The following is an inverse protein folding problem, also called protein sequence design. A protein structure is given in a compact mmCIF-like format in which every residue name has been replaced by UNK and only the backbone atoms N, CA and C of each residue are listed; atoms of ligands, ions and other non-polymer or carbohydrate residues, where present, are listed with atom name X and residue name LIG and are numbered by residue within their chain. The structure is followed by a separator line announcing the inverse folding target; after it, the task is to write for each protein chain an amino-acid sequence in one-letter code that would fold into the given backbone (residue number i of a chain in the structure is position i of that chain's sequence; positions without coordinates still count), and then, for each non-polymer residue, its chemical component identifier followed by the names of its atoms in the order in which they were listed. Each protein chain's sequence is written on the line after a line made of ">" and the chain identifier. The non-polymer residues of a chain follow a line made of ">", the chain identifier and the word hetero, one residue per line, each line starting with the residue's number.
data_IF_130157774528
#
_entry.id   IF_130157774528
#
_cell.length_a   1.000
_cell.length_b   1.000
_cell.length_c   1.000
_cell.angle_alpha   90.00
_cell.angle_beta   90.00
_cell.angle_gamma   90.00
#
_symmetry.space_group_name_H-M   'P 1'
#
loop_
_entity.id
_entity.type
_entity.pdbx_description
1 polymer ?
#
# COMPACT_ATOMS: atom_id res chain seq x y z
N UNK A 1 8.83 -32.85 9.36
CA UNK A 1 8.06 -31.84 9.06
C UNK A 1 9.39 -30.96 8.15
N UNK A 2 8.95 -30.57 7.03
CA UNK A 2 9.57 -29.54 6.20
C UNK A 2 8.85 -28.71 6.20
N UNK A 3 10.06 -27.31 6.49
CA UNK A 3 9.47 -26.13 6.66
C UNK A 3 8.66 -25.51 5.44
N UNK A 4 7.32 -25.54 5.27
CA UNK A 4 6.72 -25.00 4.67
C UNK A 4 6.68 -23.69 4.68
N UNK A 5 7.34 -22.72 5.88
CA UNK A 5 6.95 -21.20 5.93
C UNK A 5 7.24 -20.22 5.15
N UNK A 6 8.54 -20.51 4.29
CA UNK A 6 8.60 -19.96 3.40
C UNK A 6 7.84 -19.59 1.87
N UNK A 7 7.16 -20.72 2.26
CA UNK A 7 5.56 -21.47 0.78
C UNK A 7 4.44 -20.48 1.13
N UNK A 8 4.01 -20.59 2.29
CA UNK A 8 3.11 -20.13 3.04
C UNK A 8 3.10 -18.63 3.35
N UNK A 9 3.98 -18.04 3.44
CA UNK A 9 4.49 -16.54 3.45
C UNK A 9 3.75 -15.72 1.97
N UNK A 10 4.98 -16.49 1.15
CA UNK A 10 4.68 -16.20 -0.22
C UNK A 10 3.02 -16.36 -0.75
N UNK A 11 2.17 -17.36 -0.35
CA UNK A 11 1.14 -17.92 -0.62
C UNK A 11 0.23 -16.51 0.10
N UNK A 12 0.35 -16.14 1.28
CA UNK A 12 -0.59 -15.26 1.74
C UNK A 12 -0.13 -13.66 1.53
N UNK A 13 0.98 -13.21 0.64
CA UNK A 13 1.26 -12.37 0.49
C UNK A 13 0.73 -12.13 -1.02
N UNK A 14 0.60 -13.33 -1.84
CA UNK A 14 -0.25 -13.72 -3.42
C UNK A 14 -1.61 -13.27 -2.75
N UNK A 15 -2.51 -14.02 -2.06
CA UNK A 15 -3.83 -14.12 -1.44
C UNK A 15 -4.33 -12.30 -0.83
N UNK A 16 -3.11 -11.45 -0.35
CA UNK A 16 -3.60 -10.59 -0.07
C UNK A 16 -3.66 -9.51 -1.25
N UNK A 17 -2.52 -9.13 -2.24
CA UNK A 17 -2.40 -8.71 -3.43
C UNK A 17 -3.58 -8.62 -4.25
N UNK A 18 -4.04 -10.60 -4.50
CA UNK A 18 -5.48 -10.33 -5.40
C UNK A 18 -6.49 -10.11 -4.34
N UNK A 19 -6.25 -9.81 -3.53
CA UNK A 19 -7.60 -9.21 -2.62
C UNK A 19 -7.80 -7.66 -2.55
N UNK A 20 -6.47 -7.22 -2.52
CA UNK A 20 -6.05 -5.44 -2.69
C UNK A 20 -6.55 -5.41 -4.07
N UNK A 21 -5.95 -5.78 -5.37
CA UNK A 21 -6.44 -5.82 -6.87
C UNK A 21 -8.28 -6.06 -6.71
N UNK A 22 -9.19 -6.92 -6.30
CA UNK A 22 -10.32 -6.86 -6.63
C UNK A 22 -10.96 -5.61 -5.68
N UNK A 23 -10.74 -5.11 -4.38
CA UNK A 23 -11.52 -3.91 -3.61
C UNK A 23 -10.71 -2.28 -5.05
N UNK A 24 -10.03 -2.88 -5.80
CA UNK A 24 -9.73 -1.48 -6.83
C UNK A 24 -10.75 -1.57 -7.75
N UNK A 25 -11.20 -2.86 -8.53
CA UNK A 25 -12.05 -2.80 -9.55
C UNK A 25 -13.41 -2.04 -9.39
N UNK A 26 -13.28 -0.92 -9.64
CA UNK A 26 -15.12 0.16 -9.38
C UNK A 26 -16.25 -0.21 -9.51
N UNK A 27 -16.24 -1.76 -10.43
CA UNK A 27 -17.28 -2.54 -10.31
C UNK A 27 -17.40 -3.92 -10.24
N UNK A 28 -17.69 -4.54 -9.44
CA UNK A 28 -17.81 -5.46 -8.89
C UNK A 28 -19.28 -6.07 -9.40
N UNK A 29 -18.87 -7.16 -10.41
CA UNK A 29 -20.80 -7.53 -11.34
C UNK A 29 -20.21 -7.82 -12.57
N UNK A 30 -21.95 -8.47 -12.44
CA UNK A 30 -21.66 -8.88 -14.51
C UNK A 30 -22.50 -7.64 -15.10
N UNK A 31 -21.98 -7.37 -16.18
CA UNK A 31 -22.44 -5.71 -17.00
C UNK A 31 -24.01 -6.67 -17.29
N UNK A 32 -25.38 -5.42 -17.29
CA UNK A 32 -26.59 -5.71 -17.73
C UNK A 32 -27.09 -4.40 -18.81
N UNK A 33 -27.72 -4.37 -19.97
CA UNK A 33 -27.98 -3.47 -20.64
C UNK A 33 -29.83 -3.76 -20.02
N UNK A 34 -30.04 -2.42 -19.76
CA UNK A 34 -31.65 -2.17 -19.98
C UNK A 34 -32.19 -0.78 -20.42
N UNK A 35 -33.18 -1.08 -20.97
CA UNK A 35 -33.66 -0.23 -22.17
C UNK A 35 -35.21 0.64 -21.35
N UNK A 36 -34.79 2.19 -20.97
CA UNK A 36 -35.98 2.34 -20.91
C UNK A 36 -36.10 4.04 -21.23
N UNK A 37 -37.72 4.20 -22.71
CA UNK A 37 -37.89 5.47 -22.73
C UNK A 37 -37.14 5.23 -24.23
N UNK A 38 -36.82 4.48 -24.86
CA UNK A 38 -35.59 4.50 -26.05
C UNK A 38 -34.21 4.48 -26.03
N UNK A 39 -34.11 4.81 -24.79
CA UNK A 39 -32.54 4.83 -24.31
C UNK A 39 -32.23 3.45 -23.73
N UNK A 40 -30.65 3.27 -24.05
CA UNK A 40 -29.85 2.20 -22.95
C UNK A 40 -29.58 2.58 -21.68
N UNK A 41 -28.89 1.90 -20.68
CA UNK A 41 -28.79 1.86 -19.82
C UNK A 41 -27.75 0.92 -19.32
N UNK A 42 -27.04 1.17 -18.53
CA UNK A 42 -25.67 0.37 -17.65
C UNK A 42 -25.98 -0.08 -16.35
N UNK A 43 -26.23 -1.13 -16.11
CA UNK A 43 -26.25 -1.58 -14.47
C UNK A 43 -25.12 -3.07 -14.41
N UNK A 44 -24.84 -3.04 -13.22
CA UNK A 44 -24.26 -3.70 -12.87
C UNK A 44 -24.84 -5.08 -12.04
N UNK A 45 -24.63 -6.39 -12.21
CA UNK A 45 -25.62 -7.10 -11.58
C UNK A 45 -24.80 -7.92 -10.71
N UNK A 46 -25.20 -8.47 -9.27
CA UNK A 46 -24.10 -9.04 -8.58
C UNK A 46 -25.36 -9.41 -7.67
N UNK A 47 -24.75 -10.66 -6.54
CA UNK A 47 -25.26 -11.46 -6.01
C UNK A 47 -24.91 -10.90 -4.12
N UNK A 48 -25.67 -10.34 -3.80
CA UNK A 48 -25.71 -10.21 -2.17
C UNK A 48 -26.32 -11.13 -1.66
N UNK A 49 -26.02 -11.68 -0.43
CA UNK A 49 -26.42 -12.79 0.34
C UNK A 49 -27.39 -13.36 -0.36
N UNK A 50 -27.14 -13.86 -0.87
CA UNK A 50 -28.51 -14.90 -1.59
C UNK A 50 -29.27 -14.13 -2.66
N UNK A 51 -29.20 -12.95 -2.67
CA UNK A 51 -30.03 -11.81 -3.90
C UNK A 51 -29.35 -11.64 -5.06
N UNK A 52 -30.05 -11.39 -6.38
CA UNK A 52 -29.51 -11.29 -7.20
C UNK A 52 -30.02 -9.30 -6.97
N UNK A 53 -28.75 -8.86 -7.09
CA UNK A 53 -29.04 -7.36 -7.49
C UNK A 53 -28.34 -6.70 -8.72
N UNK A 54 -29.25 -5.51 -8.96
CA UNK A 54 -28.90 -4.95 -10.27
C UNK A 54 -28.20 -3.07 -9.67
N UNK A 55 -27.39 -2.57 -9.49
CA UNK A 55 -27.30 -1.41 -9.92
C UNK A 55 -27.08 -0.21 -10.86
N UNK A 56 -27.58 0.64 -10.73
CA UNK A 56 -27.27 1.76 -12.48
C UNK A 56 -25.83 2.24 -12.07
N UNK A 57 -25.54 2.29 -13.31
CA UNK A 57 -23.75 2.72 -13.17
C UNK A 57 -24.35 4.15 -14.22
N UNK A 58 -24.28 4.49 -15.64
CA UNK A 58 -24.51 5.11 -16.12
C UNK A 58 -25.30 4.85 -17.82
N UNK A 59 -25.55 5.97 -18.51
CA UNK A 59 -26.05 5.68 -19.96
C UNK A 59 -25.13 5.39 -20.35
N UNK A 60 -25.55 4.12 -21.80
CA UNK A 60 -24.76 2.85 -22.06
C UNK A 60 -23.68 3.72 -23.23
N UNK A 61 -22.74 3.55 -23.20
CA UNK A 61 -21.74 3.56 -24.36
C UNK A 61 -20.85 2.73 -24.45
N UNK A 62 -20.23 2.61 -25.82
CA UNK A 62 -19.58 0.95 -26.23
C UNK A 62 -18.39 1.13 -25.03
N UNK A 63 -17.86 2.12 -24.53
CA UNK A 63 -16.11 1.95 -24.06
C UNK A 63 -16.32 2.17 -22.74
N UNK A 64 -17.75 2.38 -21.84
CA UNK A 64 -18.03 1.94 -20.88
C UNK A 64 -18.77 0.56 -20.61
N UNK A 65 -18.81 0.00 -21.61
CA UNK A 65 -19.76 -1.41 -21.70
C UNK A 65 -18.49 -2.19 -21.73
N UNK A 66 -17.01 -1.87 -22.63
CA UNK A 66 -16.22 -2.58 -22.97
C UNK A 66 -14.94 -2.59 -21.29
N UNK A 67 -15.25 -1.98 -20.30
CA UNK A 67 -14.90 -1.34 -18.88
C UNK A 67 -15.05 -2.46 -18.54
N UNK A 68 -16.84 -2.41 -18.20
CA UNK A 68 -17.13 -3.45 -17.50
C UNK A 68 -17.24 -4.69 -17.62
N UNK A 69 -17.09 -4.86 -18.70
CA UNK A 69 -16.75 -6.46 -19.21
C UNK A 69 -15.44 -6.98 -18.47
N UNK A 70 -14.27 -6.38 -19.05
CA UNK A 70 -13.07 -6.18 -18.84
C UNK A 70 -12.75 -6.49 -16.98
N UNK A 71 -13.37 -5.45 -16.61
CA UNK A 71 -13.62 -5.60 -15.16
C UNK A 71 -14.07 -7.10 -13.91
N UNK A 72 -15.34 -7.24 -15.16
CA UNK A 72 -15.81 -8.52 -14.90
C UNK A 72 -15.31 -9.70 -14.97
N UNK A 73 -14.29 -9.39 -15.96
CA UNK A 73 -13.47 -10.73 -16.19
C UNK A 73 -12.38 -10.55 -15.58
N UNK A 74 -12.01 -9.41 -14.91
CA UNK A 74 -10.50 -9.41 -13.73
C UNK A 74 -10.88 -10.14 -12.44
N UNK A 75 -12.42 -9.48 -12.34
CA UNK A 75 -13.00 -9.95 -10.82
C UNK A 75 -12.96 -11.51 -10.65
N UNK A 76 -13.54 -12.31 -12.21
CA UNK A 76 -13.62 -13.39 -11.88
C UNK A 76 -12.43 -13.90 -11.64
N UNK A 77 -11.13 -13.51 -12.60
CA UNK A 77 -9.52 -14.20 -12.26
C UNK A 77 -9.23 -14.14 -11.16
N UNK A 78 -9.54 -12.53 -10.49
CA UNK A 78 -9.09 -12.70 -8.77
C UNK A 78 -9.35 -13.68 -8.14
N UNK A 79 -10.95 -13.90 -8.59
CA UNK A 79 -11.65 -14.59 -7.54
C UNK A 79 -10.85 -16.15 -7.45
N UNK A 80 -10.82 -16.61 -8.44
CA UNK A 80 -10.40 -17.87 -8.74
C UNK A 80 -9.10 -18.13 -8.53
N UNK A 81 -8.16 -17.31 -8.69
CA UNK A 81 -6.57 -17.13 -8.16
C UNK A 81 -6.92 -17.06 -6.46
N UNK A 82 -7.79 -16.20 -5.84
CA UNK A 82 -7.26 -16.23 -4.36
C UNK A 82 -8.59 -17.96 -3.84
N UNK A 83 -9.26 -18.45 -4.34
CA UNK A 83 -9.48 -19.97 -4.05
C UNK A 83 -8.35 -20.98 -4.51
N UNK A 84 -7.49 -20.78 -5.67
CA UNK A 84 -6.73 -21.85 -5.77
C UNK A 84 -5.53 -21.79 -4.41
N UNK A 85 -5.34 -20.14 -4.20
CA UNK A 85 -3.96 -19.58 -3.17
C UNK A 85 -4.87 -20.36 -1.51
N UNK A 86 -6.08 -20.13 -1.38
CA UNK A 86 -6.76 -20.71 0.28
C UNK A 86 -6.45 -22.28 -0.11
N UNK A 87 -6.57 -22.97 -1.06
CA UNK A 87 -6.56 -24.25 -1.33
C UNK A 87 -5.49 -25.28 -0.72
N UNK A 88 -4.25 -23.98 -1.20
CA UNK A 88 -3.30 -24.36 -1.03
C UNK A 88 -2.48 -24.29 -0.05
N UNK A 89 -3.08 -23.21 0.56
CA UNK A 89 -2.47 -22.85 1.92
C UNK A 89 -3.26 -23.93 3.17
N UNK A 90 -4.56 -24.51 3.10
CA UNK A 90 -5.09 -25.19 3.63
C UNK A 90 -4.19 -27.06 3.24
N UNK A 91 -4.04 -27.21 1.98
CA UNK A 91 -3.03 -28.01 2.14
C UNK A 91 -1.79 -28.47 3.19
N UNK A 92 -1.02 -27.31 3.31
CA UNK A 92 -0.31 -26.28 4.37
C UNK A 92 -0.19 -26.77 5.63
N UNK A 93 -1.68 -27.47 5.76
CA UNK A 93 -2.30 -26.68 7.01
C UNK A 93 -2.25 -25.85 7.76
N UNK A 94 -2.25 -24.25 7.17
CA UNK A 94 -2.26 -23.16 7.24
C UNK A 94 -3.89 -22.90 8.18
N UNK A 95 -4.01 -22.33 9.30
CA UNK A 95 -4.85 -21.80 10.35
C UNK A 95 -5.18 -20.15 10.31
N UNK A 96 -6.01 -20.03 10.11
CA UNK A 96 -5.62 -17.94 10.35
C UNK A 96 -5.43 -17.89 12.16
N UNK A 97 -3.77 -16.92 11.84
CA UNK A 97 -3.97 -16.36 13.27
C UNK A 97 -4.95 -15.56 13.73
N UNK A 98 -5.18 -15.42 14.72
CA UNK A 98 -6.39 -14.90 15.63
C UNK A 98 -5.20 -13.54 15.77
N UNK A 99 -5.45 -12.42 15.44
CA UNK A 99 -5.05 -10.97 15.72
C UNK A 99 -5.86 -10.94 17.11
N UNK A 100 -5.03 -9.93 17.99
CA UNK A 100 -5.26 -9.32 19.43
C UNK A 100 -6.57 -8.21 18.88
N UNK A 101 -7.09 -7.79 19.82
CA UNK A 101 -8.26 -6.74 19.37
C UNK A 101 -7.61 -5.93 19.20
N UNK A 102 -6.57 -5.20 20.20
CA UNK A 102 -5.80 -4.25 19.69
C UNK A 102 -5.06 -4.45 18.35
N UNK A 103 -4.85 -5.02 17.86
CA UNK A 103 -4.32 -4.85 16.62
C UNK A 103 -5.44 -4.87 15.55
N UNK A 104 -6.46 -5.51 16.28
CA UNK A 104 -7.71 -5.24 14.66
C UNK A 104 -8.01 -4.09 14.76
N UNK A 105 -8.41 -3.27 16.19
CA UNK A 105 -9.01 -1.99 16.03
C UNK A 105 -8.03 -0.71 15.72
N UNK A 106 -6.36 -1.26 15.16
CA UNK A 106 -5.80 -0.66 15.07
C UNK A 106 -5.50 -0.60 13.34
N UNK A 107 -6.42 -1.94 12.55
CA UNK A 107 -6.25 -1.95 11.32
C UNK A 107 -7.49 -1.01 10.99
N UNK A 108 -8.56 -1.13 11.87
CA UNK A 108 -10.27 -0.28 11.61
C UNK A 108 -9.63 0.99 11.65
N UNK A 109 -8.79 1.80 12.79
CA UNK A 109 -7.77 3.04 12.59
C UNK A 109 -7.50 3.94 11.72
N UNK A 110 -6.24 2.08 10.50
CA UNK A 110 -5.90 2.68 9.13
C UNK A 110 -6.92 3.06 8.21
N UNK A 111 -8.16 1.86 8.32
CA UNK A 111 -8.69 1.99 7.00
C UNK A 111 -9.71 3.56 7.33
N UNK A 112 -10.43 3.89 7.97
CA UNK A 112 -10.65 4.96 8.46
C UNK A 112 -10.12 6.31 8.14
N UNK A 113 -8.46 6.42 8.40
CA UNK A 113 -7.68 7.01 7.69
C UNK A 113 -6.78 7.10 6.18
N UNK A 114 -7.39 5.80 5.29
CA UNK A 114 -6.45 5.41 4.48
C UNK A 114 -6.46 6.20 3.66
N UNK A 115 -7.54 7.50 3.32
CA UNK A 115 -7.70 7.99 2.28
C UNK A 115 -7.08 9.51 2.31
N UNK A 116 -6.89 10.03 3.82
CA UNK A 116 -6.19 10.94 4.34
C UNK A 116 -4.50 10.58 4.13
N UNK A 117 -4.05 9.41 4.67
CA UNK A 117 -3.14 9.14 4.61
C UNK A 117 -2.34 8.75 3.08
N UNK A 118 -3.19 8.43 2.03
CA UNK A 118 -2.74 8.11 0.50
C UNK A 118 -2.56 9.54 0.44
N UNK A 119 -3.68 10.35 0.70
CA UNK A 119 -3.47 12.48 0.19
C UNK A 119 -1.61 12.87 0.82
N UNK A 120 -1.84 12.50 1.75
CA UNK A 120 -0.28 13.09 2.39
C UNK A 120 0.78 12.60 1.87
N UNK A 121 0.95 11.03 1.63
CA UNK A 121 1.85 10.67 0.82
C UNK A 121 2.38 10.96 -0.15
N UNK A 122 1.30 11.22 -0.90
CA UNK A 122 0.74 11.75 -2.66
C UNK A 122 1.59 13.34 -2.48
N UNK A 123 1.27 14.21 -1.51
CA UNK A 123 1.53 15.51 -1.35
C UNK A 123 3.56 15.63 -0.77
N UNK A 124 3.19 14.04 -0.07
CA UNK A 124 4.81 14.18 -0.15
C UNK A 124 6.39 14.08 -1.16
N UNK A 125 5.33 13.28 -1.83
CA UNK A 125 6.04 12.65 -3.32
C UNK A 125 5.73 13.83 -4.27
N UNK A 126 4.77 14.98 -4.03
CA UNK A 126 5.10 16.19 -5.07
C UNK A 126 3.84 16.16 -5.93
N UNK A 127 2.79 14.71 -6.06
CA UNK A 127 2.06 14.89 -6.56
C UNK A 127 0.93 16.00 -6.55
N UNK A 128 0.99 17.02 -7.42
CA UNK A 128 -0.19 17.94 -7.54
C UNK A 128 -1.03 17.50 -7.32
N UNK A 129 -2.28 17.44 -5.99
CA UNK A 129 -3.55 16.91 -5.72
C UNK A 129 -4.16 17.41 -4.64
N UNK A 130 -5.66 17.50 -4.43
CA UNK A 130 -6.31 17.69 -3.22
C UNK A 130 -7.04 16.67 -2.66
N UNK A 131 -6.85 16.86 -1.78
CA UNK A 131 -8.16 16.02 -0.68
C UNK A 131 -9.11 15.50 -1.89
N UNK A 132 -10.20 16.01 -2.39
CA UNK A 132 -11.24 15.82 -3.20
C UNK A 132 -10.74 14.88 -4.20
N UNK A 133 -9.51 15.48 -4.69
CA UNK A 133 -9.44 14.57 -5.96
C UNK A 133 -9.02 12.96 -5.54
N UNK A 134 -8.61 12.62 -4.63
CA UNK A 134 -8.13 11.80 -3.89
C UNK A 134 -9.25 10.83 -3.60
N UNK A 135 -10.29 11.39 -2.77
CA UNK A 135 -11.64 10.61 -2.65
C UNK A 135 -12.47 10.06 -4.31
N UNK A 136 -12.31 11.18 -5.32
CA UNK A 136 -12.55 10.77 -6.68
C UNK A 136 -12.35 9.85 -6.94
N UNK A 137 -10.84 9.65 -7.26
CA UNK A 137 -10.28 8.33 -7.57
C UNK A 137 -10.44 7.37 -6.82
N UNK A 138 -10.18 7.30 -5.67
CA UNK A 138 -10.39 5.72 -4.26
C UNK A 138 -11.94 5.57 -4.60
N UNK A 139 -12.85 6.51 -4.76
CA UNK A 139 -14.54 5.87 -4.58
C UNK A 139 -14.81 5.82 -5.66
N UNK A 140 -14.56 6.51 -6.99
CA UNK A 140 -15.85 6.76 -7.70
C UNK A 140 -14.60 6.54 -9.55
N UNK A 141 -13.73 6.20 -8.90
CA UNK A 141 -12.82 5.78 -9.98
C UNK A 141 -12.86 7.25 -11.06
N UNK A 142 -12.99 8.41 -10.70
CA UNK A 142 -13.03 9.89 -11.51
C UNK A 142 -11.96 10.41 -11.28
N UNK A 143 -10.97 11.24 -12.80
CA UNK A 143 -10.17 11.59 -12.71
C UNK A 143 -10.20 13.18 -13.31
N UNK A 144 -9.96 14.06 -13.11
CA UNK A 144 -10.64 15.10 -13.31
C UNK A 144 -9.02 16.02 -13.01
N UNK A 145 -8.30 16.13 -13.89
CA UNK A 145 -7.32 17.33 -14.26
C UNK A 145 -6.11 16.66 -13.62
N UNK A 146 -5.70 15.60 -13.42
CA UNK A 146 -4.46 14.73 -13.15
C UNK A 146 -3.78 14.29 -14.70
N UNK A 147 -2.84 14.27 -14.06
CA UNK A 147 -1.47 13.40 -14.80
C UNK A 147 -2.22 11.96 -14.90
N UNK A 148 -1.94 11.25 -15.98
CA UNK A 148 -2.08 9.63 -15.75
C UNK A 148 -1.17 8.98 -14.74
N UNK A 149 0.06 9.16 -14.90
CA UNK A 149 1.12 8.97 -13.66
C UNK A 149 0.85 9.37 -12.48
N UNK A 150 0.00 10.63 -12.38
CA UNK A 150 -0.20 10.80 -10.87
C UNK A 150 -0.97 9.90 -9.80
N UNK A 151 -1.95 10.21 -11.03
CA UNK A 151 -3.33 8.80 -10.67
C UNK A 151 -2.69 6.90 -10.59
N UNK A 152 -1.76 6.89 -11.46
CA UNK A 152 -0.98 5.54 -11.13
C UNK A 152 -0.37 5.48 -9.84
N UNK A 153 0.68 7.00 -9.32
CA UNK A 153 0.57 6.79 -8.01
C UNK A 153 -0.40 7.01 -6.93
N UNK A 154 -1.40 7.06 -7.03
CA UNK A 154 -2.21 7.22 -6.30
C UNK A 154 -2.87 5.74 -5.60
N UNK A 155 -3.15 5.44 -6.90
CA UNK A 155 -3.89 3.95 -6.99
C UNK A 155 -2.65 2.80 -6.32
N UNK A 156 -1.70 3.33 -6.89
CA UNK A 156 -0.03 1.67 -6.51
C UNK A 156 -0.45 2.50 -5.08
N UNK A 157 -0.62 3.44 -3.98
CA UNK A 157 -0.42 3.84 -2.51
C UNK A 157 -1.97 2.92 -1.58
N UNK A 158 -3.10 3.28 -3.09
CA UNK A 158 -4.35 2.23 -2.23
C UNK A 158 -4.00 1.02 -2.41
N UNK A 159 -3.54 0.59 -3.36
CA UNK A 159 -3.09 -1.08 -3.91
C UNK A 159 -2.10 -1.70 -2.11
N UNK A 160 -0.85 -0.62 -2.09
CA UNK A 160 0.10 -1.24 -0.96
C UNK A 160 -0.80 -1.04 0.60
N UNK A 161 -1.91 0.25 0.66
CA UNK A 161 -2.28 0.34 2.13
C UNK A 161 -3.07 -0.88 2.30
N UNK A 162 -3.95 -0.99 1.39
CA UNK A 162 -5.45 -2.26 1.36
C UNK A 162 -4.00 -4.19 1.43
N UNK A 163 -3.03 -3.95 0.84
CA UNK A 163 -2.31 -4.97 0.82
C UNK A 163 -1.36 -4.77 2.61
N UNK A 164 -1.31 -4.28 3.40
CA UNK A 164 -0.63 -4.11 4.85
C UNK A 164 -1.75 -3.68 5.81
N UNK A 165 -2.79 -3.77 5.15
CA UNK A 165 -4.49 -4.00 6.48
C UNK A 165 -4.90 -4.91 6.44
N UNK A 166 -4.44 -6.07 5.20
CA UNK A 166 -5.02 -7.05 5.45
C UNK A 166 -4.29 -8.13 6.84
N UNK A 167 -5.34 -8.81 7.22
CA UNK A 167 -5.20 -9.75 8.54
C UNK A 167 -4.18 -10.80 8.09
N UNK A 168 -4.30 -11.57 6.95
CA UNK A 168 -3.28 -12.46 7.33
C UNK A 168 -1.63 -11.71 7.00
N UNK A 169 -1.56 -10.64 6.37
CA UNK A 169 -0.48 -9.77 6.01
C UNK A 169 0.23 -9.07 7.21
N UNK A 170 -0.83 -8.39 8.09
CA UNK A 170 -0.09 -7.82 9.41
C UNK A 170 0.14 -9.16 10.54
N UNK A 171 -0.35 -10.44 10.49
CA UNK A 171 0.06 -11.63 10.98
C UNK A 171 1.82 -11.95 11.16
N UNK A 172 2.29 -11.51 9.91
CA UNK A 172 3.67 -11.97 9.60
C UNK A 172 4.59 -10.94 10.44
N UNK A 173 5.56 -11.39 10.56
CA UNK A 173 6.66 -10.33 10.70
C UNK A 173 7.18 -9.57 9.75
N UNK A 174 7.29 -8.40 10.16
CA UNK A 174 7.73 -7.18 9.42
C UNK A 174 9.17 -7.48 9.10
N UNK A 175 9.46 -7.66 7.67
CA UNK A 175 10.53 -8.24 7.49
C UNK A 175 11.39 -7.73 5.31
N UNK A 176 12.34 -8.27 5.80
CA UNK A 176 12.96 -7.21 4.01
C UNK A 176 11.88 -8.00 3.09
N UNK A 177 10.95 -9.21 3.21
CA UNK A 177 10.30 -9.48 2.10
C UNK A 177 9.29 -8.47 2.21
N UNK A 178 8.58 -8.12 3.38
CA UNK A 178 7.22 -7.18 3.18
C UNK A 178 8.18 -5.74 2.63
N UNK A 179 8.87 -5.53 2.69
CA UNK A 179 9.11 -4.19 2.10
C UNK A 179 9.68 -4.29 0.87
N UNK A 180 9.73 -5.39 0.15
CA UNK A 180 10.12 -5.39 -1.29
C UNK A 180 9.05 -5.51 -2.03
N UNK A 181 8.08 -6.48 -1.44
CA UNK A 181 6.83 -6.42 -1.88
C UNK A 181 5.79 -5.33 -1.86
N UNK A 182 5.97 -4.40 -0.74
CA UNK A 182 5.42 -2.95 -0.64
C UNK A 182 5.91 -2.38 -1.90
N UNK A 183 7.63 -2.45 -2.11
CA UNK A 183 7.73 -1.43 -3.28
C UNK A 183 7.66 -2.03 -4.28
N UNK A 184 7.41 -2.98 -4.59
CA UNK A 184 6.90 -3.82 -6.11
C UNK A 184 5.36 -2.91 -6.28
N UNK A 185 4.77 -3.11 -5.28
CA UNK A 185 3.04 -2.47 -5.29
C UNK A 185 3.25 -1.06 -5.89
N UNK A 186 3.76 -0.15 -4.59
CA UNK A 186 4.14 0.70 -5.30
C UNK A 186 4.61 1.92 -6.26
N UNK A 187 5.59 0.63 -6.85
CA UNK A 187 6.14 1.14 -8.20
C UNK A 187 5.46 0.31 -9.41
N UNK A 188 4.20 -0.39 -9.22
CA UNK A 188 3.09 -1.18 -10.00
C UNK A 188 3.02 -0.22 -11.55
N UNK A 189 3.57 -0.63 -12.47
CA UNK A 189 2.94 0.26 -14.10
C UNK A 189 4.45 1.27 -14.12
N UNK A 190 5.37 1.07 -13.31
CA UNK A 190 6.62 2.19 -13.73
C UNK A 190 7.93 1.35 -14.18
N UNK A 191 8.16 0.36 -13.17
CA UNK A 191 9.05 -0.63 -12.75
C UNK A 191 8.57 -2.24 -13.01
N UNK A 192 8.93 -2.71 -13.71
CA UNK A 192 9.01 -4.03 -13.93
C UNK A 192 9.37 -5.25 -13.20
N UNK A 193 10.37 -4.61 -12.30
CA UNK A 193 11.14 -5.04 -11.17
C UNK A 193 11.53 -3.89 -9.94
N UNK A 194 9.87 -3.48 -9.46
CA UNK A 194 10.27 -2.20 -8.04
C UNK A 194 10.33 -2.47 -7.11
N UNK A 195 10.31 -3.70 -6.78
CA UNK A 195 10.80 -4.51 -5.76
C UNK A 195 11.64 -5.06 -5.27
N UNK A 196 12.90 -5.28 -6.26
CA UNK A 196 13.87 -5.68 -6.41
C UNK A 196 14.86 -4.42 -5.80
N UNK A 197 15.96 -4.78 -5.09
CA UNK A 197 17.55 -4.01 -4.62
C UNK A 197 17.97 -3.53 -6.48
N UNK A 198 18.04 -2.34 -6.03
CA UNK A 198 18.91 -1.33 -7.11
C UNK A 198 20.19 -1.79 -6.88
N UNK A 199 20.87 -1.69 -8.55
CA UNK A 199 21.81 -2.47 -9.03
C UNK A 199 22.54 -0.78 -9.99
N UNK A 200 22.27 -0.10 -9.48
CA UNK A 200 22.75 1.13 -9.90
C UNK A 200 22.54 2.88 -9.17
N UNK A 201 23.29 3.56 -9.34
CA UNK A 201 23.53 4.68 -8.90
C UNK A 201 22.31 5.59 -8.94
N UNK A 202 21.98 6.51 -7.82
CA UNK A 202 21.14 7.02 -7.43
C UNK A 202 21.51 8.06 -7.14
N UNK A 203 20.44 9.59 -7.18
CA UNK A 203 20.77 11.07 -6.41
C UNK A 203 19.26 10.77 -6.18
N UNK A 204 19.84 11.69 -5.22
CA UNK A 204 18.19 12.63 -4.24
C UNK A 204 18.30 14.15 -4.50
N UNK A 205 17.02 14.65 -4.45
CA UNK A 205 16.98 15.85 -4.89
C UNK A 205 17.18 16.95 -3.83
N UNK A 206 17.86 17.96 -3.82
CA UNK A 206 17.68 18.89 -2.81
C UNK A 206 18.91 18.50 -1.81
N UNK A 207 19.66 17.40 -2.07
CA UNK A 207 20.75 17.61 -1.07
C UNK A 207 22.42 17.17 -1.79
N UNK A 208 23.20 17.00 -0.85
CA UNK A 208 24.55 16.55 -1.83
C UNK A 208 25.10 14.76 -1.44
N UNK A 209 23.90 14.51 -0.50
CA UNK A 209 24.31 13.12 -0.22
C UNK A 209 24.09 12.03 -1.47
N UNK A 210 25.13 11.06 -1.60
CA UNK A 210 24.46 10.23 -2.63
C UNK A 210 24.39 8.79 -1.79
N UNK A 211 23.69 8.24 -1.65
CA UNK A 211 23.41 6.99 -1.01
C UNK A 211 24.40 6.11 -2.21
N UNK A 212 25.21 4.92 -1.58
CA UNK A 212 26.26 4.12 -1.61
C UNK A 212 25.33 3.05 -2.24
N UNK A 213 25.49 2.23 -3.27
CA UNK A 213 24.69 0.80 -3.91
C UNK A 213 24.68 -0.02 -2.39
N UNK A 214 22.99 -0.64 -2.30
CA UNK A 214 22.86 -1.58 -1.27
C UNK A 214 23.11 -2.72 -1.49
N UNK A 215 23.98 -3.46 -0.56
CA UNK A 215 23.70 -5.01 -0.43
C UNK A 215 22.63 -5.71 0.08
N UNK A 216 22.32 -6.30 -0.36
CA UNK A 216 20.94 -6.92 0.08
C UNK A 216 21.26 -7.74 1.52
N UNK A 217 22.08 -8.37 2.17
CA UNK A 217 22.75 -8.96 3.07
C UNK A 217 22.73 -7.81 4.27
N UNK A 218 23.32 -6.59 3.86
CA UNK A 218 23.67 -5.43 5.08
C UNK A 218 22.10 -5.22 5.24
N UNK A 219 21.53 -5.13 4.25
CA UNK A 219 20.35 -4.48 4.25
C UNK A 219 19.29 -5.02 5.07
N UNK A 220 19.16 -6.94 4.88
CA UNK A 220 18.69 -7.32 6.16
C UNK A 220 19.36 -7.39 7.29
N UNK A 221 20.74 -7.65 7.40
CA UNK A 221 20.88 -7.68 9.25
C UNK A 221 20.75 -5.68 9.32
N UNK A 222 20.53 -4.84 8.84
CA UNK A 222 19.94 -3.90 9.30
C UNK A 222 19.08 -3.60 9.94
N UNK A 223 18.10 -4.09 9.08
CA UNK A 223 16.50 -4.55 9.38
C UNK A 223 15.99 -4.66 10.52
N UNK A 224 16.81 -6.17 10.34
CA UNK A 224 16.76 -6.65 11.75
C UNK A 224 17.38 -6.58 13.12
N UNK A 225 18.55 -5.67 13.24
CA UNK A 225 18.64 -5.05 14.19
C UNK A 225 17.91 -3.56 14.76
N UNK A 226 17.38 -3.27 13.63
CA UNK A 226 16.34 -2.13 13.79
C UNK A 226 15.19 -2.66 14.83
N UNK A 227 14.53 -4.18 14.33
CA UNK A 227 13.53 -5.00 14.81
C UNK A 227 13.46 -5.09 15.84
N UNK A 228 15.14 -5.61 16.33
CA UNK A 228 15.37 -6.15 17.57
C UNK A 228 15.21 -5.41 18.82
N UNK A 229 15.56 -4.11 18.54
CA UNK A 229 15.66 -3.15 19.49
C UNK A 229 14.76 -2.84 20.32
N UNK A 230 14.43 -2.79 21.72
CA UNK A 230 13.49 -2.64 22.89
C UNK A 230 13.41 -1.34 22.70
N UNK A 231 13.35 -0.22 21.55
CA UNK A 231 12.80 1.17 22.24
C UNK A 231 11.64 0.95 21.92
N UNK A 232 10.73 2.27 22.26
CA UNK A 232 9.13 2.07 21.95
C UNK A 232 8.78 1.74 20.40
N UNK A 233 7.71 1.17 20.37
CA UNK A 233 7.20 0.84 18.61
C UNK A 233 7.11 1.73 18.18
N UNK A 234 7.01 3.26 18.04
CA UNK A 234 6.75 4.26 17.41
C UNK A 234 8.54 4.76 17.15
N UNK A 235 9.55 4.43 18.25
CA UNK A 235 10.31 4.50 17.19
C UNK A 235 11.05 3.75 16.97
N UNK A 236 11.21 2.59 17.21
CA UNK A 236 11.20 1.32 16.05
C UNK A 236 10.82 1.86 14.50
N UNK A 237 9.57 2.14 14.65
CA UNK A 237 9.05 2.35 13.16
C UNK A 237 9.40 3.95 12.72
N UNK A 238 9.72 5.00 13.44
CA UNK A 238 10.94 6.31 12.85
C UNK A 238 12.59 5.85 12.08
N UNK A 239 12.72 4.80 12.95
CA UNK A 239 13.86 4.28 12.39
C UNK A 239 14.07 3.28 11.42
N UNK A 240 12.82 2.30 11.09
CA UNK A 240 12.51 1.67 9.87
C UNK A 240 12.46 2.88 8.55
N UNK A 241 11.48 3.73 8.97
CA UNK A 241 11.07 4.55 8.01
C UNK A 241 12.78 5.48 7.09
N UNK A 242 13.13 6.14 8.68
CA UNK A 242 14.36 6.88 7.88
C UNK A 242 15.19 6.09 7.31
N UNK A 243 16.02 4.39 7.95
CA UNK A 243 16.91 4.07 7.43
C UNK A 243 16.51 3.88 5.87
N UNK A 244 14.71 3.51 5.46
CA UNK A 244 14.80 2.68 4.09
C UNK A 244 15.08 4.37 3.33
N UNK A 245 14.54 5.35 4.01
CA UNK A 245 14.90 6.58 3.20
C UNK A 245 15.62 6.99 2.88
N UNK A 246 17.11 6.82 3.89
CA UNK A 246 18.22 7.25 3.02
C UNK A 246 19.05 6.51 2.47
N UNK A 247 19.23 4.90 2.55
CA UNK A 247 19.65 3.88 2.09
C UNK A 247 19.11 3.89 0.75
N UNK A 248 17.93 4.19 0.28
CA UNK A 248 17.62 4.44 -0.90
C UNK A 248 17.90 2.91 -1.56
N UNK A 249 16.98 1.79 -1.44
CA UNK A 249 17.08 0.66 -1.52
C UNK A 249 16.21 0.07 -2.78
N UNK A 250 15.86 1.13 -3.20
CA UNK A 250 15.37 0.35 -4.25
C UNK A 250 14.88 1.87 -5.61
N UNK A 251 15.18 0.98 -7.15
CA UNK A 251 15.71 2.73 -8.08
C UNK A 251 14.37 3.77 -7.81
N UNK A 252 13.06 3.69 -7.18
CA UNK A 252 12.37 4.90 -7.14
C UNK A 252 11.03 4.24 -6.16
N UNK A 253 10.52 5.36 -5.33
CA UNK A 253 9.28 4.62 -4.40
C UNK A 253 9.91 4.46 -2.85
N UNK A 254 11.34 4.97 -2.75
CA UNK A 254 11.92 4.88 -1.18
C UNK A 254 10.51 5.00 -0.41
N UNK A 255 10.73 6.16 -0.20
CA UNK A 255 9.76 7.31 0.92
C UNK A 255 8.62 6.71 0.92
N UNK A 256 7.64 6.57 -0.52
CA UNK A 256 6.30 5.22 -0.40
C UNK A 256 6.32 4.31 0.19
N UNK A 257 7.44 3.60 0.02
CA UNK A 257 7.70 2.34 0.52
C UNK A 257 7.88 2.16 1.90
N UNK A 258 9.08 3.29 2.44
CA UNK A 258 8.96 3.39 4.05
C UNK A 258 8.15 4.05 4.86
N UNK A 259 7.20 4.58 4.28
CA UNK A 259 5.97 4.98 5.00
C UNK A 259 5.47 3.76 5.47
N UNK A 260 4.44 3.19 4.35
CA UNK A 260 4.52 1.93 4.57
C UNK A 260 4.54 0.94 5.45
N UNK A 261 5.74 0.33 5.07
CA UNK A 261 6.48 -0.50 5.84
C UNK A 261 6.77 -0.06 7.44
N UNK A 262 6.76 0.87 7.50
CA UNK A 262 6.67 1.48 8.95
C UNK A 262 5.26 1.00 9.76
N UNK A 263 4.39 1.46 8.72
CA UNK A 263 3.17 1.33 9.21
C UNK A 263 2.75 -0.52 9.48
N UNK A 264 3.24 -1.16 8.32
CA UNK A 264 3.27 -2.60 8.48
C UNK A 264 3.33 -3.12 10.10
N UNK A 265 4.55 -2.40 10.64
CA UNK A 265 5.21 -2.93 11.87
C UNK A 265 4.19 -1.86 12.79
N UNK A 266 3.96 -0.82 13.13
CA UNK A 266 2.96 -0.16 14.14
C UNK A 266 1.66 -0.63 14.00
N UNK A 267 1.20 -1.18 12.86
CA UNK A 267 -0.26 -1.92 12.93
C UNK A 267 -0.13 -2.98 13.44
N UNK A 268 0.76 -4.04 13.18
CA UNK A 268 0.89 -5.38 13.55
C UNK A 268 1.31 -5.32 15.85
N UNK A 269 1.25 -4.17 16.29
CA UNK A 269 1.87 -4.29 17.52
C UNK A 269 0.89 -2.98 18.03
N UNK A 270 -0.55 -2.61 17.13
CA UNK A 270 -1.37 -1.88 17.58
C UNK A 270 -0.67 -0.32 18.06
N UNK A 271 0.21 0.31 17.22
CA UNK A 271 0.76 1.02 17.96
C UNK A 271 0.34 2.33 17.22
N UNK A 272 -0.59 2.39 16.58
CA UNK A 272 -1.22 3.66 15.59
C UNK A 272 -0.74 3.49 14.37
N UNK A 273 -0.69 4.61 13.84
CA UNK A 273 0.18 5.08 12.31
C UNK A 273 1.52 6.28 12.68
N UNK A 274 2.26 5.98 11.35
CA UNK A 274 3.12 7.25 11.08
C UNK A 274 3.28 7.59 9.87
N UNK A 275 2.81 8.89 9.46
CA UNK A 275 2.20 9.48 8.03
C UNK A 275 2.82 10.91 8.09
N UNK A 276 3.45 11.38 7.65
CA UNK A 276 3.88 12.99 7.39
C UNK A 276 2.73 13.74 6.98
N UNK A 277 2.06 14.28 7.95
CA UNK A 277 0.88 14.97 7.43
C UNK A 277 0.87 16.10 5.97
N UNK A 278 0.56 16.55 5.14
CA UNK A 278 0.56 17.56 4.10
C UNK A 278 1.80 19.05 5.02
N UNK A 279 0.46 19.50 5.69
CA UNK A 279 0.90 20.68 6.34
C UNK A 279 2.80 20.21 6.89
N UNK A 280 3.18 19.39 6.92
CA UNK A 280 4.31 19.43 7.77
C UNK A 280 5.16 18.68 6.67
N UNK A 281 5.24 18.55 5.49
CA UNK A 281 5.90 17.78 4.50
C UNK A 281 7.34 19.22 4.19
N UNK A 282 6.77 20.84 4.39
CA UNK A 282 8.40 21.62 4.15
C UNK A 282 9.41 21.33 4.88
N UNK A 283 8.93 21.52 6.59
CA UNK A 283 9.72 20.65 7.79
C UNK A 283 10.22 19.79 7.92
N UNK A 284 9.47 18.38 7.55
CA UNK A 284 10.06 17.32 7.28
C UNK A 284 11.21 17.09 6.02
N UNK A 285 10.44 17.65 4.73
CA UNK A 285 11.74 17.31 3.88
C UNK A 285 13.10 18.65 4.45
N UNK A 286 12.88 19.54 4.66
CA UNK A 286 14.49 19.96 5.73
C UNK A 286 15.22 19.60 6.46
N UNK A 287 14.79 18.38 7.21
CA UNK A 287 14.76 18.03 8.94
C UNK A 287 15.76 16.45 7.64
N UNK A 288 14.97 16.23 6.90
CA UNK A 288 15.29 14.56 5.86
C UNK A 288 16.39 14.98 5.37
N UNK A 289 16.67 16.06 4.67
CA UNK A 289 18.03 16.87 4.06
C UNK A 289 19.32 16.47 5.34
N UNK A 290 19.18 17.24 6.20
CA UNK A 290 20.03 17.62 7.33
C UNK A 290 20.02 15.91 7.94
N UNK A 291 19.16 15.20 8.24
CA UNK A 291 19.62 13.60 8.16
C UNK A 291 20.22 13.24 7.38
N UNK A 292 19.98 13.09 6.13
CA UNK A 292 20.78 12.52 4.92
C UNK A 292 22.40 13.03 4.96
N UNK A 293 22.54 14.21 4.95
CA UNK A 293 23.93 14.28 5.19
C UNK A 293 24.42 14.41 6.64
N UNK A 294 23.96 13.40 7.68
CA UNK A 294 24.96 13.11 8.62
C UNK A 294 25.12 14.76 10.04
N UNK A 295 24.49 15.32 9.65
CA UNK A 295 24.36 16.76 10.12
C UNK A 295 23.38 16.74 11.34
N UNK A 296 21.90 16.24 11.80
CA UNK A 296 21.14 15.61 12.63
C UNK A 296 20.32 14.98 12.06
N UNK A 297 20.21 13.94 13.01
CA UNK A 297 19.36 12.61 13.18
C UNK A 297 18.55 12.72 14.55
N UNK A 298 18.49 13.55 15.43
CA UNK A 298 17.66 14.19 16.47
C UNK A 298 16.54 14.34 16.37
N UNK A 299 16.77 15.75 15.79
CA UNK A 299 15.60 16.62 15.48
C UNK A 299 14.84 15.74 14.57
N UNK A 300 14.77 15.43 13.43
CA UNK A 300 13.75 14.74 12.68
C UNK A 300 13.14 13.42 13.61
N UNK A 301 13.87 12.39 14.02
CA UNK A 301 13.12 11.88 15.00
C UNK A 301 12.08 12.58 15.73
N UNK A 302 12.74 13.05 16.82
CA UNK A 302 11.24 13.95 17.83
C UNK A 302 10.75 14.78 17.06
N UNK A 303 10.87 15.31 15.93
CA UNK A 303 9.67 16.12 14.84
C UNK A 303 8.47 14.72 14.14
N UNK A 304 9.18 13.34 13.81
CA UNK A 304 8.50 12.68 13.57
C UNK A 304 7.61 11.72 14.48
N UNK A 305 7.88 11.97 15.94
CA UNK A 305 7.43 11.25 17.15
C UNK A 305 6.14 12.54 17.37
N UNK A 306 6.52 13.67 17.40
CA UNK A 306 5.36 14.95 17.90
C UNK A 306 4.54 14.89 16.53
N UNK A 307 4.80 15.25 15.40
CA UNK A 307 3.89 15.53 14.61
C UNK A 307 3.30 14.91 13.32
N UNK A 308 3.65 13.13 13.26
CA UNK A 308 3.63 12.64 12.37
C UNK A 308 2.92 11.20 13.22
N UNK A 309 3.40 10.65 14.14
CA UNK A 309 2.77 9.58 15.07
C UNK A 309 1.59 9.76 15.08
N UNK A 310 0.17 9.15 14.82
CA UNK A 310 -1.11 9.15 15.35
C UNK A 310 -1.22 7.91 16.58
N UNK A 311 -1.25 8.01 17.78
CA UNK A 311 -1.81 6.60 18.58
C UNK A 311 -3.48 7.23 18.22
N UNK A 312 -4.31 5.58 18.69
CA UNK A 312 -4.84 5.12 18.71
C UNK A 312 -5.52 4.60 20.22
#
# INVERSE_FOLDING_TARGET
>A
MGNHYPEIQELLQQKADYQARLKLLPYDGSPEIKEQGGKQYLYIRKRVASRLTSAYVDVYSDTLYQTLLRNARESRELKKQIRKVEKRLAQLGYTDSELSDRVMLNIDFARANMKVNIYDQAVLEGVATTFPQIEDIIENGKVNGMTATDVQKILNLKHAWEFVMDKDVISYPTDYSILCHIAQLVNEGFYTNGGRIRGVPVTIGGTSYVPPLPMEQLVKEHLEDILRSKDEPVDVAIRLCLYCMKTQIFNDGNKRAAVIFANHFLISRGGGLLVIPESHVPEFKRLLVAYYEDRDDGSIRTFMREKCWKPF
#
